data_IF_428638614712
#
_entry.id   IF_428638614712
#
_cell.length_a   1.000
_cell.length_b   1.000
_cell.length_c   1.000
_cell.angle_alpha   90.00
_cell.angle_beta   90.00
_cell.angle_gamma   90.00
#
_symmetry.space_group_name_H-M   'P 1'
#
loop_
_entity.id
_entity.type
_entity.pdbx_description
1 polymer ?
#
# COMPACT_ATOMS: atom_id res chain seq x y z
N UNK A 1 23.55 -14.32 -20.70
CA UNK A 1 22.53 -14.89 -19.85
C UNK A 1 23.07 -15.12 -18.32
N UNK A 2 22.74 -14.09 -18.03
CA UNK A 2 23.14 -14.60 -15.76
C UNK A 2 22.34 -15.62 -15.73
N UNK A 3 23.17 -16.66 -15.18
CA UNK A 3 22.07 -17.65 -14.52
C UNK A 3 21.94 -17.10 -13.35
N UNK A 4 20.24 -16.91 -13.07
CA UNK A 4 19.72 -16.23 -12.33
C UNK A 4 20.37 -17.45 -10.98
N UNK A 5 20.62 -16.54 -9.72
CA UNK A 5 20.98 -16.95 -8.54
C UNK A 5 20.01 -17.18 -7.58
N UNK A 6 19.28 -18.63 -7.22
CA UNK A 6 17.82 -18.56 -6.73
C UNK A 6 18.22 -18.69 -5.78
N UNK A 7 19.33 -18.71 -5.29
CA UNK A 7 19.66 -17.71 -3.28
C UNK A 7 18.94 -16.11 -3.46
N UNK A 8 19.96 -15.41 -4.43
CA UNK A 8 19.48 -14.07 -4.84
C UNK A 8 18.75 -13.90 -5.21
N UNK A 9 17.19 -14.75 -5.38
CA UNK A 9 16.00 -14.29 -5.72
C UNK A 9 15.29 -14.47 -4.72
N UNK A 10 15.94 -15.65 -3.91
CA UNK A 10 14.74 -15.99 -2.50
C UNK A 10 15.33 -14.52 -1.36
N UNK A 11 16.33 -14.14 -1.75
CA UNK A 11 16.22 -13.09 -0.74
C UNK A 11 15.85 -12.05 -1.22
N UNK A 12 15.65 -11.43 -2.94
CA UNK A 12 14.99 -10.53 -3.44
C UNK A 12 13.42 -10.47 -2.53
N UNK A 13 12.88 -10.93 -2.93
CA UNK A 13 11.29 -12.03 -2.75
C UNK A 13 11.06 -11.16 -0.94
N UNK A 14 11.87 -12.13 -0.26
CA UNK A 14 12.03 -11.71 1.26
C UNK A 14 12.07 -10.40 1.22
N UNK A 15 12.66 -9.80 1.20
CA UNK A 15 13.18 -8.32 1.21
C UNK A 15 11.92 -7.16 0.90
N UNK A 16 11.29 -8.08 -0.31
CA UNK A 16 9.99 -6.94 -1.23
C UNK A 16 9.09 -7.36 0.19
N UNK A 17 9.00 -8.37 0.49
CA UNK A 17 7.78 -8.81 0.95
C UNK A 17 7.72 -7.96 2.81
N UNK A 18 9.10 -8.12 2.66
CA UNK A 18 8.98 -7.94 4.37
C UNK A 18 9.05 -5.86 3.96
N UNK A 19 9.32 -5.19 2.99
CA UNK A 19 9.53 -3.76 3.14
C UNK A 19 7.61 -3.04 2.71
N UNK A 20 7.19 -4.48 1.97
CA UNK A 20 5.57 -4.35 1.98
C UNK A 20 4.62 -4.07 3.20
N UNK A 21 4.81 -5.48 3.70
CA UNK A 21 4.42 -5.85 4.84
C UNK A 21 4.33 -4.68 5.97
N UNK A 22 5.89 -4.15 6.43
CA UNK A 22 6.10 -2.33 6.90
C UNK A 22 4.97 -2.05 6.57
N UNK A 23 5.16 -1.40 5.40
CA UNK A 23 4.24 -0.08 5.07
C UNK A 23 2.72 -0.33 5.31
N UNK A 24 1.89 -1.78 5.10
CA UNK A 24 1.07 -1.77 5.38
C UNK A 24 0.32 -1.42 6.96
N UNK A 25 1.11 -2.66 7.50
CA UNK A 25 1.36 -2.20 9.23
C UNK A 25 1.17 -1.09 9.70
N UNK A 26 2.09 0.22 9.45
CA UNK A 26 2.23 1.49 9.18
C UNK A 26 0.84 2.06 8.96
N UNK A 27 0.50 2.19 7.67
CA UNK A 27 -0.80 2.05 6.87
C UNK A 27 -2.25 1.82 8.03
N UNK A 28 -1.99 0.46 8.18
CA UNK A 28 -3.10 -0.14 9.52
C UNK A 28 -3.15 0.62 10.81
N UNK A 29 -2.20 0.62 11.56
CA UNK A 29 -1.81 1.03 12.87
C UNK A 29 -2.44 2.49 13.18
N UNK A 30 -1.68 3.47 11.63
CA UNK A 30 -1.17 5.28 12.32
C UNK A 30 -2.69 5.89 11.25
N UNK A 31 -3.13 5.27 10.46
CA UNK A 31 -3.97 5.86 9.87
C UNK A 31 -5.15 6.92 10.40
N UNK A 32 -5.95 6.75 11.12
CA UNK A 32 -6.42 7.71 12.43
C UNK A 32 -5.95 8.90 13.03
N UNK A 33 -4.73 8.46 13.41
CA UNK A 33 -3.84 9.62 13.77
C UNK A 33 -3.11 10.54 13.05
N UNK A 34 -2.73 9.80 11.84
CA UNK A 34 -2.43 11.03 10.64
C UNK A 34 -3.20 11.68 10.22
N UNK A 35 -4.89 11.69 9.79
CA UNK A 35 -5.64 12.48 9.33
C UNK A 35 -5.75 13.80 10.74
N UNK A 36 -5.78 13.03 11.92
CA UNK A 36 -6.30 14.47 13.23
C UNK A 36 -4.72 14.96 13.34
N UNK A 37 -3.70 14.28 13.07
CA UNK A 37 -2.45 15.25 13.43
C UNK A 37 -2.96 16.41 11.86
N UNK A 38 -2.75 15.88 10.47
CA UNK A 38 -2.89 16.68 9.35
C UNK A 38 -3.65 17.59 9.56
N UNK A 39 -4.92 17.40 10.13
CA UNK A 39 -5.83 18.44 10.42
C UNK A 39 -5.76 19.58 11.11
N UNK A 40 -4.79 19.50 12.45
CA UNK A 40 -4.17 19.80 13.13
C UNK A 40 -3.42 21.07 12.81
N UNK A 41 -2.52 21.22 12.25
CA UNK A 41 -0.89 20.92 12.16
C UNK A 41 -0.62 21.37 10.59
N UNK A 42 -1.69 20.63 9.49
CA UNK A 42 -1.32 20.51 8.03
C UNK A 42 0.34 20.16 7.98
N UNK A 43 0.62 19.28 8.71
CA UNK A 43 1.78 18.44 8.51
C UNK A 43 1.84 17.44 7.50
N UNK A 44 2.59 17.77 6.84
CA UNK A 44 2.50 16.35 5.41
C UNK A 44 3.59 15.46 5.48
N UNK A 45 4.26 15.34 6.57
CA UNK A 45 5.34 14.72 7.42
C UNK A 45 5.48 13.71 7.51
N UNK A 46 3.80 13.40 8.91
CA UNK A 46 3.15 12.38 9.18
C UNK A 46 2.69 11.51 8.25
N UNK A 47 1.96 12.23 7.23
CA UNK A 47 1.46 11.23 6.05
C UNK A 47 2.25 10.40 5.39
N UNK A 48 3.57 11.16 4.84
CA UNK A 48 4.66 10.76 3.87
C UNK A 48 5.60 9.62 5.08
N UNK A 49 5.72 9.53 5.97
CA UNK A 49 6.64 8.89 7.06
C UNK A 49 5.66 7.28 7.06
N UNK A 50 4.19 7.16 7.01
CA UNK A 50 3.72 5.75 7.38
C UNK A 50 3.60 4.94 5.70
N UNK A 51 4.04 5.70 4.52
CA UNK A 51 4.28 5.37 3.26
C UNK A 51 5.65 5.43 2.58
N UNK A 52 6.19 5.40 3.93
CA UNK A 52 7.95 5.24 3.73
C UNK A 52 8.68 3.88 3.02
N UNK A 53 8.96 3.79 1.90
CA UNK A 53 9.43 2.21 1.50
C UNK A 53 11.30 2.30 1.13
N UNK A 54 11.70 1.30 1.68
CA UNK A 54 12.93 1.04 1.12
C UNK A 54 13.45 0.91 -0.39
N UNK A 55 12.35 -0.07 -0.44
CA UNK A 55 12.54 -0.38 -2.00
C UNK A 55 12.25 0.55 -3.28
N UNK A 56 11.78 2.21 -2.69
CA UNK A 56 12.38 3.04 -4.07
C UNK A 56 13.81 3.49 -3.91
N UNK A 57 14.15 3.11 -3.07
CA UNK A 57 15.47 3.38 -2.99
C UNK A 57 16.72 2.36 -3.82
N UNK A 58 15.99 1.18 -3.73
CA UNK A 58 16.28 -0.22 -4.46
C UNK A 58 16.25 -0.36 -5.76
N UNK A 59 17.72 -0.16 -6.72
CA UNK A 59 17.31 0.39 -8.04
C UNK A 59 16.89 -0.87 -8.60
N UNK A 60 16.26 -0.93 -9.87
CA UNK A 60 16.01 -2.01 -10.96
C UNK A 60 16.89 -3.04 -10.96
N UNK A 61 18.01 -2.78 -11.00
CA UNK A 61 18.80 -3.96 -10.48
C UNK A 61 18.84 -5.06 -10.15
N UNK A 62 17.74 -4.78 -8.59
CA UNK A 62 17.39 -6.09 -7.83
C UNK A 62 16.26 -6.94 -8.18
N UNK A 63 15.41 -6.32 -9.10
CA UNK A 63 14.26 -6.92 -9.43
C UNK A 63 14.18 -7.59 -10.91
N UNK A 64 15.89 -7.60 -11.50
CA UNK A 64 16.25 -8.75 -12.42
C UNK A 64 16.36 -10.13 -11.96
N UNK A 65 16.70 -10.79 -10.30
CA UNK A 65 16.42 -11.54 -10.00
C UNK A 65 14.97 -12.38 -9.30
N UNK A 66 13.95 -11.66 -9.92
CA UNK A 66 12.02 -11.79 -9.70
C UNK A 66 11.74 -12.35 -11.40
N UNK A 67 11.22 -12.88 -11.34
CA UNK A 67 10.11 -13.80 -12.20
C UNK A 67 9.24 -12.78 -13.07
N UNK A 68 9.11 -12.56 -14.26
CA UNK A 68 8.21 -11.58 -14.64
C UNK A 68 6.69 -11.10 -14.20
N UNK A 69 6.26 -12.66 -13.40
CA UNK A 69 5.03 -12.18 -12.65
C UNK A 69 5.46 -12.09 -11.36
N UNK A 70 6.39 -12.09 -10.47
CA UNK A 70 6.81 -11.20 -9.64
C UNK A 70 7.13 -9.71 -9.85
N UNK A 71 7.98 -9.64 -10.37
CA UNK A 71 8.11 -7.72 -10.95
C UNK A 71 6.86 -7.42 -11.47
N UNK A 72 5.65 -7.73 -12.11
CA UNK A 72 4.15 -7.22 -12.24
C UNK A 72 3.83 -7.19 -11.03
N UNK A 73 3.78 -8.46 -10.46
CA UNK A 73 2.98 -8.14 -8.87
C UNK A 73 3.88 -6.79 -7.79
N UNK A 74 5.25 -6.82 -7.76
CA UNK A 74 5.62 -5.75 -7.16
C UNK A 74 5.90 -4.34 -7.86
N UNK A 75 5.52 -4.21 -8.68
CA UNK A 75 5.37 -2.95 -9.74
C UNK A 75 3.79 -2.68 -9.17
N UNK A 76 3.17 -2.92 -9.29
CA UNK A 76 1.67 -2.82 -9.22
C UNK A 76 1.30 -2.41 -7.57
N UNK A 77 1.73 -2.94 -6.88
CA UNK A 77 2.48 -2.72 -5.32
C UNK A 77 2.31 -1.40 -5.46
N UNK A 78 3.82 -1.06 -5.51
CA UNK A 78 4.49 0.14 -5.71
C UNK A 78 4.50 1.12 -6.53
N UNK A 79 3.11 1.14 -7.36
CA UNK A 79 2.80 1.99 -8.52
C UNK A 79 1.39 2.22 -7.30
N UNK A 80 0.68 1.63 -6.61
CA UNK A 80 -0.40 2.21 -6.00
C UNK A 80 -0.08 3.04 -5.19
N UNK A 81 1.56 2.38 -4.22
CA UNK A 81 1.95 3.05 -3.10
C UNK A 81 2.74 3.99 -3.26
N UNK A 82 3.19 4.85 -4.99
CA UNK A 82 3.21 6.14 -5.30
C UNK A 82 2.17 6.97 -5.48
N UNK A 83 1.45 6.34 -5.78
CA UNK A 83 -0.24 7.39 -6.17
C UNK A 83 -0.89 8.01 -4.73
N UNK A 84 -0.61 6.68 -3.58
CA UNK A 84 -1.32 7.59 -2.47
C UNK A 84 0.15 8.57 -1.78
N UNK A 85 1.39 8.65 -2.11
CA UNK A 85 2.26 9.47 -1.43
C UNK A 85 2.38 10.65 -2.54
N UNK A 86 1.73 10.64 -3.98
CA UNK A 86 1.77 11.63 -4.60
C UNK A 86 0.55 12.14 -4.19
N UNK A 87 -0.47 11.72 -3.71
CA UNK A 87 -1.70 12.70 -2.82
C UNK A 87 -1.05 12.82 -1.58
N UNK A 88 -0.47 12.10 -0.77
CA UNK A 88 -0.30 12.96 0.60
C UNK A 88 1.11 14.09 0.06
N UNK A 89 2.08 14.00 -0.79
CA UNK A 89 2.70 15.18 -1.22
C UNK A 89 1.90 16.33 -1.64
N UNK A 90 0.60 16.91 -2.20
CA UNK A 90 0.37 17.73 -3.06
C UNK A 90 -1.37 17.87 -2.63
N UNK A 91 -1.41 16.93 -1.85
CA UNK A 91 -3.15 17.22 -1.35
C UNK A 91 -3.64 18.82 -0.50
N UNK A 92 -5.01 19.56 -1.03
CA UNK A 92 -5.32 21.00 -0.20
C UNK A 92 -6.44 20.06 0.53
N UNK A 93 -7.09 18.77 0.31
CA UNK A 93 -8.57 18.60 0.83
C UNK A 93 -8.89 18.83 2.27
N UNK A 94 -9.87 18.63 2.49
CA UNK A 94 -10.67 18.90 3.59
C UNK A 94 -9.84 17.54 4.41
N UNK A 95 -10.19 17.26 6.21
CA UNK A 95 -9.90 16.49 6.30
C UNK A 95 -10.76 14.78 6.34
N UNK A 96 -11.79 15.25 6.39
CA UNK A 96 -12.76 14.46 6.04
C UNK A 96 -12.98 13.26 4.71
N UNK A 97 -11.83 14.51 3.91
CA UNK A 97 -12.23 14.04 2.22
C UNK A 97 -11.10 13.30 2.03
N UNK A 98 -9.64 13.69 2.74
CA UNK A 98 -8.34 12.60 2.68
C UNK A 98 -8.47 11.31 2.99
N UNK A 99 -9.54 11.44 4.82
CA UNK A 99 -9.70 10.10 5.40
C UNK A 99 -10.58 9.41 4.22
N UNK A 100 -11.17 9.91 3.49
CA UNK A 100 -12.28 8.71 2.73
C UNK A 100 -11.14 8.24 1.28
N UNK A 101 -10.03 8.97 0.95
CA UNK A 101 -9.14 8.63 0.12
C UNK A 101 -7.96 7.73 0.89
N UNK A 102 -7.75 8.54 2.27
CA UNK A 102 -6.64 7.25 2.43
C UNK A 102 -7.22 5.99 2.50
N UNK A 103 -8.77 5.58 3.27
CA UNK A 103 -9.41 4.55 3.16
C UNK A 103 -9.16 4.08 1.87
N UNK A 104 -9.83 4.55 0.57
CA UNK A 104 -9.63 4.11 -0.65
C UNK A 104 -8.47 3.57 -0.85
N UNK A 105 -7.43 4.41 -0.91
CA UNK A 105 -5.88 4.06 -1.61
C UNK A 105 -5.72 2.53 -0.52
N UNK A 106 -6.05 2.99 0.75
CA UNK A 106 -5.68 1.81 1.79
C UNK A 106 -6.20 0.27 1.20
N UNK A 107 -7.55 0.19 0.85
CA UNK A 107 -8.20 -0.94 0.47
C UNK A 107 -7.61 -1.38 -1.37
N UNK A 108 -7.36 -0.30 -1.81
CA UNK A 108 -6.72 -0.78 -3.51
C UNK A 108 -5.23 -1.29 -2.64
N UNK A 109 -4.16 -0.55 -1.98
CA UNK A 109 -2.64 -1.31 -1.86
C UNK A 109 -3.43 -2.51 -0.83
N UNK A 110 -4.28 -3.01 -0.13
CA UNK A 110 -3.98 -4.02 0.72
C UNK A 110 -4.46 -5.36 -0.59
N UNK A 111 -5.13 -4.88 -1.59
CA UNK A 111 -5.14 -6.12 -2.35
C UNK A 111 -4.16 -6.47 -3.35
N UNK A 112 -3.46 -5.19 -3.52
CA UNK A 112 -2.03 -5.57 -4.66
C UNK A 112 -0.81 -5.94 -3.34
N UNK A 113 -1.01 -5.95 -1.63
CA UNK A 113 -0.31 -6.98 -1.25
C UNK A 113 -0.56 -7.75 -1.06
N UNK A 114 -1.60 -8.48 -1.17
CA UNK A 114 -2.05 -9.71 -0.52
C UNK A 114 -2.10 -10.50 -1.78
N UNK A 115 -1.97 -10.39 -3.24
CA UNK A 115 -1.65 -10.58 -4.35
C UNK A 115 0.03 -10.67 -4.75
N UNK A 116 0.61 -9.40 -4.41
CA UNK A 116 1.98 -9.45 -3.79
C UNK A 116 2.61 -10.77 -2.73
N UNK A 117 1.80 -11.22 -1.62
CA UNK A 117 2.68 -11.91 -0.97
C UNK A 117 2.39 -13.04 -1.20
N UNK A 118 0.79 -13.39 -2.35
CA UNK A 118 0.75 -14.88 -2.82
C UNK A 118 1.73 -15.52 -3.64
N UNK A 119 2.30 -14.41 -4.64
CA UNK A 119 3.23 -14.78 -5.91
C UNK A 119 4.26 -15.17 -5.20
N UNK A 120 4.99 -13.84 -4.67
CA UNK A 120 6.18 -14.06 -3.78
C UNK A 120 6.48 -15.43 -2.84
N UNK A 121 5.76 -15.92 -2.56
CA UNK A 121 5.26 -16.62 -1.35
C UNK A 121 6.29 -16.12 -0.28
N UNK A 122 5.61 -15.33 0.00
CA UNK A 122 6.56 -14.47 1.34
C UNK A 122 5.57 -14.94 2.48
N UNK A 123 6.05 -14.44 4.10
CA UNK A 123 5.69 -14.52 4.73
C UNK A 123 4.01 -14.71 4.93
N UNK A 124 3.42 -15.20 5.26
CA UNK A 124 1.58 -15.11 5.36
C UNK A 124 1.48 -13.90 7.01
N UNK A 125 1.09 -12.67 6.68
CA UNK A 125 1.14 -11.79 7.58
C UNK A 125 -0.13 -12.17 8.72
N UNK A 126 0.43 -12.92 9.85
CA UNK A 126 -1.00 -13.38 10.49
C UNK A 126 -2.19 -12.59 10.78
N UNK A 127 -1.80 -10.92 10.57
CA UNK A 127 -2.69 -10.60 10.49
C UNK A 127 -3.91 -10.14 9.91
N UNK A 128 -3.92 -10.83 8.36
CA UNK A 128 -5.06 -10.76 7.31
C UNK A 128 -6.31 -10.60 7.80
N UNK A 129 -6.59 -11.33 8.82
CA UNK A 129 -8.34 -11.87 9.15
C UNK A 129 -9.13 -10.83 10.00
N UNK A 130 -8.58 -9.93 10.31
CA UNK A 130 -9.11 -8.97 11.07
C UNK A 130 -9.49 -7.42 10.67
N UNK A 131 -9.87 -7.48 9.48
CA UNK A 131 -10.83 -6.10 8.66
C UNK A 131 -12.15 -6.59 7.98
N UNK A 132 -13.08 -6.24 8.84
CA UNK A 132 -14.34 -6.57 8.55
C UNK A 132 -14.22 -5.90 7.02
N UNK A 133 -15.21 -6.94 5.86
CA UNK A 133 -15.36 -6.13 4.69
C UNK A 133 -16.18 -5.29 4.98
N UNK A 134 -16.10 -4.27 4.20
CA UNK A 134 -16.67 -3.18 4.03
C UNK A 134 -17.91 -3.07 3.80
N UNK A 135 -18.87 -2.78 4.21
CA UNK A 135 -20.35 -2.88 4.11
C UNK A 135 -20.51 -2.39 2.97
N UNK A 136 -21.13 -2.66 1.78
CA UNK A 136 -21.48 -1.89 0.80
C UNK A 136 -22.98 -1.44 1.24
N UNK A 137 -22.70 -0.44 1.59
CA UNK A 137 -24.22 0.37 1.57
C UNK A 137 -24.56 0.86 0.11
N UNK A 138 -25.66 0.00 0.27
CA UNK A 138 -26.49 0.05 -0.88
C UNK A 138 -27.11 1.83 -0.62
N UNK A 139 -27.07 2.79 -1.87
CA UNK A 139 -27.81 3.85 -1.36
C UNK A 139 -29.14 3.87 -2.38
N UNK A 140 -30.29 4.24 -1.38
CA UNK A 140 -31.29 3.86 -1.88
C UNK A 140 -31.31 5.45 -2.58
N UNK A 141 -31.78 5.06 -4.12
CA UNK A 141 -32.09 6.66 -4.91
C UNK A 141 -33.45 6.87 -4.35
N UNK A 142 -34.09 7.73 -3.55
CA UNK A 142 -35.35 8.06 -3.43
C UNK A 142 -35.76 9.21 -4.68
N UNK A 143 -36.55 8.29 -5.54
CA UNK A 143 -36.97 9.20 -6.48
C UNK A 143 -38.33 10.27 -5.84
N UNK A 144 -37.84 11.36 -5.91
CA UNK A 144 -39.21 12.10 -5.61
C UNK A 144 -39.72 12.63 -6.46
N UNK A 145 -41.13 12.44 -5.50
CA UNK A 145 -42.35 12.70 -6.77
C UNK A 145 -42.27 14.06 -6.51
N UNK A 146 -42.59 14.69 -7.97
CA UNK A 146 -43.04 15.86 -8.35
C UNK A 146 -43.56 15.98 -9.56
#
# INVERSE_FOLDING_TARGET
MSRSDPEAAARVRNLVALDAENVMRRLRERRGEMVTIFSRRREREVLLGAVRSYFEVAEAAHLVHLSPEEQSATSAFYEALDRLRYYFRYTEDMPGTVERVIEQHFAELRGHYERLVRILGGPVPADLDDVPPAEVVEVEVVRGSG
#
